data_IF_101084540532
#
_entry.id   IF_101084540532
#
_cell.length_a   1.000
_cell.length_b   1.000
_cell.length_c   1.000
_cell.angle_alpha   90.00
_cell.angle_beta   90.00
_cell.angle_gamma   90.00
#
_symmetry.space_group_name_H-M   'P 1'
#
loop_
_entity.id
_entity.type
_entity.pdbx_description
1 polymer ?
#
# COMPACT_ATOMS: atom_id res chain seq x y z
N UNK A 1 -6.58 5.77 -20.21
CA UNK A 1 -6.99 6.90 -20.01
C UNK A 1 -8.34 7.02 -19.29
N UNK A 2 -8.87 6.30 -18.43
CA UNK A 2 -9.69 6.34 -17.62
C UNK A 2 -10.19 7.72 -16.78
N UNK A 3 -9.58 8.08 -15.51
CA UNK A 3 -9.55 9.13 -14.93
C UNK A 3 -9.28 10.37 -15.43
N UNK A 4 -8.58 10.55 -16.17
CA UNK A 4 -7.97 11.47 -17.37
C UNK A 4 -9.36 11.89 -17.56
N UNK A 5 -9.82 11.20 -18.66
CA UNK A 5 -11.06 11.76 -19.62
C UNK A 5 -11.69 12.02 -18.65
N UNK A 6 -12.58 11.11 -17.92
CA UNK A 6 -13.20 11.40 -16.85
C UNK A 6 -13.53 12.36 -15.80
N UNK A 7 -12.39 13.02 -15.48
CA UNK A 7 -12.07 14.21 -14.80
C UNK A 7 -11.35 15.45 -15.52
N UNK A 8 -11.13 15.28 -16.94
CA UNK A 8 -10.42 16.63 -17.98
C UNK A 8 -9.09 16.89 -17.05
N UNK A 9 -8.57 15.64 -16.50
CA UNK A 9 -7.24 15.97 -16.47
C UNK A 9 -5.56 15.94 -17.38
N UNK A 10 -5.31 17.12 -17.75
CA UNK A 10 -4.88 17.34 -18.52
C UNK A 10 -2.65 17.60 -18.41
N UNK A 11 -2.09 17.01 -19.01
CA UNK A 11 -0.76 17.51 -18.45
C UNK A 11 -0.21 18.85 -20.02
N UNK A 12 1.03 19.38 -19.19
CA UNK A 12 0.93 20.46 -19.61
C UNK A 12 1.55 20.80 -20.77
N UNK A 13 1.76 19.36 -21.72
CA UNK A 13 1.52 19.22 -23.49
C UNK A 13 0.50 19.04 -24.05
N UNK A 14 -1.28 18.93 -23.33
CA UNK A 14 -2.76 19.14 -23.42
C UNK A 14 -3.09 17.60 -23.32
N UNK A 15 -2.29 16.81 -23.57
CA UNK A 15 -2.27 15.47 -23.58
C UNK A 15 -3.31 15.06 -22.71
N UNK A 16 -3.97 13.94 -23.03
CA UNK A 16 -4.76 13.24 -21.74
C UNK A 16 -3.82 12.72 -20.29
N UNK A 17 -3.81 13.37 -18.98
CA UNK A 17 -3.28 12.15 -18.14
C UNK A 17 -3.95 11.06 -17.91
N UNK A 18 -2.56 10.10 -17.72
CA UNK A 18 -2.29 8.80 -16.97
C UNK A 18 -2.38 9.10 -15.89
N UNK A 19 -3.45 8.24 -15.04
CA UNK A 19 -2.92 8.33 -13.77
C UNK A 19 -2.96 6.81 -13.28
N UNK A 20 -1.73 6.41 -12.49
CA UNK A 20 -1.91 5.20 -11.17
C UNK A 20 -1.93 5.72 -9.71
N UNK A 21 -2.20 3.98 -9.34
CA UNK A 21 -2.31 4.49 -7.78
C UNK A 21 -1.54 2.98 -7.03
N UNK A 22 -0.57 2.74 -5.87
CA UNK A 22 -0.75 1.69 -5.63
C UNK A 22 -1.68 1.50 -4.34
N UNK A 23 -1.82 0.58 -3.62
CA UNK A 23 -2.89 0.11 -3.30
C UNK A 23 -2.32 -1.28 -1.61
N UNK A 24 -2.52 -0.86 -1.08
CA UNK A 24 -2.32 -1.34 0.61
C UNK A 24 -3.19 -1.97 1.42
N UNK A 25 -3.40 -3.24 0.97
CA UNK A 25 -4.75 -3.59 1.88
C UNK A 25 -4.38 -4.18 3.38
N UNK A 26 -4.63 -3.20 4.33
CA UNK A 26 -3.83 -2.97 5.77
C UNK A 26 -4.17 -4.29 6.54
N UNK A 27 -6.20 -4.20 6.33
CA UNK A 27 -6.42 -5.89 7.38
C UNK A 27 -5.55 -6.37 6.84
N UNK A 28 -5.33 -7.21 5.22
CA UNK A 28 -5.08 -8.12 4.79
C UNK A 28 -3.45 -8.45 5.25
N UNK A 29 -2.42 -7.03 4.80
CA UNK A 29 -1.13 -7.24 5.72
C UNK A 29 -1.52 -7.71 7.22
N UNK A 30 -2.64 -7.25 8.12
CA UNK A 30 -2.33 -7.33 9.33
C UNK A 30 -2.49 -8.77 9.14
N UNK A 31 -3.70 -9.51 8.93
CA UNK A 31 -3.72 -11.03 8.80
C UNK A 31 -2.79 -11.56 8.63
N UNK A 32 -2.12 -11.41 7.31
CA UNK A 32 -0.67 -11.71 6.91
C UNK A 32 0.64 -11.72 8.34
N UNK A 33 0.30 -10.68 8.58
CA UNK A 33 1.72 -10.72 9.71
C UNK A 33 1.66 -11.82 10.61
N UNK A 34 -0.23 -12.10 10.89
CA UNK A 34 -0.21 -12.42 12.33
C UNK A 34 0.19 -14.11 11.37
N UNK A 35 -0.25 -14.51 10.33
CA UNK A 35 0.04 -15.85 9.85
C UNK A 35 1.41 -16.43 9.73
N UNK A 36 2.17 -15.24 9.37
CA UNK A 36 3.30 -15.64 9.40
C UNK A 36 4.58 -15.63 10.40
N UNK A 37 3.99 -14.86 11.52
CA UNK A 37 5.37 -14.55 12.78
C UNK A 37 4.30 -15.01 13.83
N UNK A 38 3.08 -15.07 13.77
CA UNK A 38 2.46 -16.03 15.37
C UNK A 38 1.86 -15.13 15.68
N UNK A 39 0.84 -15.61 16.85
CA UNK A 39 -0.31 -14.45 17.67
C UNK A 39 0.56 -13.65 18.67
N UNK A 40 2.18 -13.74 19.28
CA UNK A 40 2.70 -13.60 20.13
C UNK A 40 3.90 -12.85 19.41
N UNK A 41 3.79 -11.46 19.50
CA UNK A 41 4.56 -9.93 19.10
C UNK A 41 6.08 -9.92 19.46
N UNK A 42 5.89 -10.39 20.99
CA UNK A 42 7.63 -10.45 21.15
C UNK A 42 8.38 -11.35 20.68
N UNK A 43 7.60 -12.38 20.10
CA UNK A 43 8.56 -13.85 19.28
C UNK A 43 9.07 -13.44 18.29
N UNK A 44 8.18 -11.97 17.28
CA UNK A 44 8.77 -11.74 16.15
C UNK A 44 9.87 -11.01 15.60
N UNK A 45 10.16 -11.56 14.23
CA UNK A 45 11.91 -10.90 13.76
C UNK A 45 12.23 -9.75 14.53
N UNK A 46 13.72 -9.26 15.14
CA UNK A 46 13.70 -7.90 15.41
C UNK A 46 13.84 -7.28 14.07
N UNK A 47 13.69 -7.63 12.85
CA UNK A 47 13.15 -6.45 12.18
C UNK A 47 11.98 -6.36 11.77
N UNK A 48 11.16 -7.30 12.29
CA UNK A 48 9.66 -6.93 12.07
C UNK A 48 9.34 -5.73 13.44
N UNK A 49 9.92 -6.22 14.51
CA UNK A 49 9.15 -5.35 15.76
C UNK A 49 10.33 -3.80 15.90
N UNK A 50 11.04 -3.89 15.13
CA UNK A 50 12.01 -2.53 15.11
C UNK A 50 11.02 -1.62 13.86
N UNK A 51 10.94 -2.19 12.85
CA UNK A 51 9.86 -1.39 12.05
C UNK A 51 8.67 -1.14 12.41
N UNK A 52 8.20 -2.01 13.32
CA UNK A 52 6.68 -1.32 14.15
C UNK A 52 7.21 -0.71 15.47
N UNK A 53 8.22 -1.06 15.74
CA UNK A 53 8.10 0.12 17.25
C UNK A 53 7.42 -1.16 18.48
N UNK A 54 7.23 -2.72 17.90
CA UNK A 54 7.11 -3.14 19.11
C UNK A 54 8.07 -3.70 20.26
#
# INVERSE_FOLDING_TARGET
DHFGLVWNLRRADGEVAHTGCVAFGMDRLAVAMFCVHGLEPVRWPESARRALRL
#
